data_IF_347535163170
#
_entry.id   IF_347535163170
#
_cell.length_a   1.000
_cell.length_b   1.000
_cell.length_c   1.000
_cell.angle_alpha   90.00
_cell.angle_beta   90.00
_cell.angle_gamma   90.00
#
_symmetry.space_group_name_H-M   'P 1'
#
loop_
_entity.id
_entity.type
_entity.pdbx_description
1 polymer ?
#
# COMPACT_ATOMS: atom_id res chain seq x y z
N UNK A 1 16.88 42.14 -0.13
CA UNK A 1 15.47 41.14 -0.90
C UNK A 1 15.09 40.02 0.17
N UNK A 2 14.03 40.31 1.52
CA UNK A 2 13.22 39.30 2.16
C UNK A 2 13.11 38.14 1.08
N UNK A 3 13.63 37.09 2.01
CA UNK A 3 12.99 35.51 1.03
C UNK A 3 12.31 35.40 1.75
N UNK A 4 10.57 35.25 1.43
CA UNK A 4 9.14 34.72 2.24
C UNK A 4 9.23 33.22 1.75
N UNK A 5 9.26 32.46 3.30
CA UNK A 5 9.37 30.75 2.91
C UNK A 5 7.75 30.81 3.27
N UNK A 6 6.41 30.75 2.60
CA UNK A 6 5.59 30.39 2.80
C UNK A 6 5.40 28.61 3.11
N UNK A 7 5.49 28.04 4.88
CA UNK A 7 4.88 26.93 4.75
C UNK A 7 3.59 26.68 3.86
N UNK A 8 4.11 25.91 2.98
CA UNK A 8 3.24 25.42 1.94
C UNK A 8 2.18 24.11 2.63
N UNK A 9 1.47 24.04 3.08
CA UNK A 9 0.70 22.72 3.65
C UNK A 9 0.36 22.31 2.84
N UNK A 10 0.76 21.11 2.30
CA UNK A 10 0.39 20.46 1.25
C UNK A 10 -0.23 19.37 1.66
N UNK A 11 -1.34 19.18 1.01
CA UNK A 11 -2.84 18.23 1.39
C UNK A 11 -2.65 17.24 0.68
N UNK A 12 -1.78 15.78 1.43
CA UNK A 12 -1.29 14.59 0.97
C UNK A 12 -2.65 13.60 1.13
N UNK A 13 -2.82 12.86 0.60
CA UNK A 13 -3.73 11.79 0.21
C UNK A 13 -2.68 10.33 0.11
N UNK A 14 -3.56 9.53 0.98
CA UNK A 14 -3.84 7.94 1.49
C UNK A 14 -4.00 7.10 0.60
N UNK A 15 -3.30 6.12 -0.11
CA UNK A 15 -3.65 5.13 -0.81
C UNK A 15 -3.46 3.93 0.02
N UNK A 16 -4.53 2.62 0.18
CA UNK A 16 -4.19 1.60 1.12
C UNK A 16 -4.04 0.63 -0.61
N UNK A 17 -2.90 -0.46 -0.33
CA UNK A 17 -3.00 -1.65 -1.04
C UNK A 17 -2.77 -2.83 -0.62
N UNK A 18 -2.42 -3.92 -1.77
CA UNK A 18 -2.62 -5.05 -0.92
C UNK A 18 -2.01 -5.69 -2.49
N UNK A 19 -0.76 -6.03 -2.37
CA UNK A 19 0.14 -6.17 -3.47
C UNK A 19 0.08 -8.10 -3.07
N UNK A 20 -0.20 -8.93 -4.15
CA UNK A 20 0.43 -10.37 -4.54
C UNK A 20 1.97 -10.46 -4.40
N UNK A 21 2.68 -11.75 -4.10
CA UNK A 21 3.81 -12.07 -4.23
C UNK A 21 4.69 -11.82 -6.08
N UNK A 22 3.34 -12.04 -7.01
CA UNK A 22 4.12 -11.62 -7.94
C UNK A 22 3.99 -10.19 -8.99
N UNK A 23 3.89 -9.47 -7.68
CA UNK A 23 3.72 -8.02 -7.98
C UNK A 23 2.30 -7.19 -8.29
N UNK A 24 0.94 -8.17 -8.55
CA UNK A 24 0.40 -7.94 -8.71
C UNK A 24 -0.55 -7.31 -7.53
N UNK A 25 -1.47 -5.99 -8.07
CA UNK A 25 -2.06 -5.12 -6.95
C UNK A 25 -3.51 -5.65 -6.80
N UNK A 26 -3.64 -6.52 -5.63
CA UNK A 26 -5.07 -7.38 -5.67
C UNK A 26 -6.16 -6.73 -5.11
N UNK A 27 -5.72 -5.59 -4.82
CA UNK A 27 -6.74 -4.31 -3.75
C UNK A 27 -5.94 -2.83 -3.73
N UNK A 28 -7.15 -2.10 -4.10
CA UNK A 28 -6.74 -1.03 -4.08
C UNK A 28 -7.57 0.29 -3.63
N UNK A 29 -7.24 1.04 -2.88
CA UNK A 29 -8.64 1.86 -1.59
C UNK A 29 -7.87 2.71 -1.59
N UNK A 30 -8.83 4.16 -1.77
CA UNK A 30 -8.61 5.31 -1.78
C UNK A 30 -9.12 6.34 -2.84
N UNK A 31 -9.01 7.25 -2.86
CA UNK A 31 -7.90 8.22 -2.06
C UNK A 31 -8.83 8.34 -0.34
N UNK A 32 -7.73 8.60 0.51
CA UNK A 32 -8.40 9.13 1.97
C UNK A 32 -7.46 10.46 2.33
N UNK A 33 -8.02 11.00 3.17
CA UNK A 33 -7.12 11.95 3.51
C UNK A 33 -5.88 11.87 3.98
N UNK A 34 -4.61 12.34 4.00
CA UNK A 34 -3.64 12.38 4.72
C UNK A 34 -3.21 12.56 6.14
N UNK A 35 -4.46 13.08 6.73
CA UNK A 35 -4.69 13.28 8.21
C UNK A 35 -5.33 11.91 8.88
N UNK A 36 -6.14 10.93 8.08
CA UNK A 36 -6.60 9.59 8.95
C UNK A 36 -5.33 8.82 9.05
N UNK A 37 -5.70 8.02 10.35
CA UNK A 37 -4.70 7.06 10.71
C UNK A 37 -4.91 5.44 9.68
N UNK A 38 -3.75 5.03 10.01
CA UNK A 38 -3.75 4.28 8.84
C UNK A 38 -4.69 2.65 9.29
N UNK A 39 -5.31 2.45 10.52
CA UNK A 39 -6.62 1.41 11.12
C UNK A 39 -8.14 2.28 10.44
N UNK A 40 -7.93 3.34 10.74
CA UNK A 40 -9.06 3.74 10.13
C UNK A 40 -9.17 3.96 8.94
N UNK A 41 -8.34 3.81 7.97
CA UNK A 41 -7.97 3.74 6.06
C UNK A 41 -8.58 2.29 5.75
N UNK A 42 -7.82 1.20 6.90
CA UNK A 42 -7.88 0.18 6.51
C UNK A 42 -9.69 -0.72 7.08
N UNK A 43 -10.17 -0.46 8.18
CA UNK A 43 -11.48 -0.43 8.43
C UNK A 43 -12.47 0.50 7.59
N UNK A 44 -12.09 1.20 6.80
CA UNK A 44 -12.91 1.53 5.93
C UNK A 44 -12.90 1.33 4.26
N UNK A 45 -11.67 0.55 4.19
CA UNK A 45 -11.28 0.10 2.83
C UNK A 45 -12.35 -1.41 2.52
N UNK A 46 -12.89 -1.80 3.77
CA UNK A 46 -13.83 -3.15 3.68
C UNK A 46 -13.04 -4.44 2.87
N UNK A 47 -11.83 -4.07 3.25
CA UNK A 47 -11.20 -5.07 3.12
C UNK A 47 -11.08 -6.32 3.57
N UNK A 48 -10.88 -6.79 5.24
CA UNK A 48 -11.08 -7.80 5.36
C UNK A 48 -12.78 -8.01 5.21
N UNK A 49 -13.57 -7.68 4.69
CA UNK A 49 -14.92 -8.29 4.64
C UNK A 49 -14.95 -8.39 3.15
N UNK A 50 -14.22 -8.32 2.56
CA UNK A 50 -13.96 -8.76 1.09
C UNK A 50 -13.02 -10.14 1.34
N UNK A 51 -12.17 -10.37 1.89
CA UNK A 51 -11.14 -11.01 2.11
C UNK A 51 -11.47 -12.27 2.16
N UNK A 52 -12.56 -11.97 3.87
CA UNK A 52 -12.80 -13.12 4.55
C UNK A 52 -13.15 -14.29 3.73
N UNK A 53 -13.79 -14.27 2.62
CA UNK A 53 -14.94 -15.65 1.82
C UNK A 53 -13.35 -16.17 1.08
N UNK A 54 -11.93 -15.40 1.09
CA UNK A 54 -10.97 -15.87 0.20
C UNK A 54 -9.55 -16.59 1.13
N UNK A 55 -9.61 -15.85 2.25
CA UNK A 55 -8.84 -15.99 3.18
C UNK A 55 -9.10 -17.83 3.82
N UNK A 56 -10.05 -18.01 3.95
CA UNK A 56 -10.43 -19.57 4.90
C UNK A 56 -10.45 -20.36 3.08
N UNK A 57 -9.36 -21.16 2.73
CA UNK A 57 -9.82 -22.07 1.87
C UNK A 57 -9.50 -23.37 2.48
N UNK A 58 -10.55 -23.86 2.55
CA UNK A 58 -10.51 -25.65 3.28
C UNK A 58 -9.79 -25.53 4.40
N UNK A 59 -9.03 -26.25 5.14
CA UNK A 59 -7.88 -26.49 5.91
C UNK A 59 -7.18 -25.41 5.80
N UNK A 60 -7.01 -25.00 4.60
CA UNK A 60 -5.89 -23.67 5.21
C UNK A 60 -6.30 -22.20 5.54
N UNK A 61 -5.90 -21.42 5.55
CA UNK A 61 -6.30 -20.10 6.64
C UNK A 61 -4.83 -19.60 5.72
N UNK A 62 -5.27 -18.93 5.04
CA UNK A 62 -4.58 -17.49 4.30
C UNK A 62 -4.73 -16.35 5.29
N UNK A 63 -3.20 -15.35 5.58
CA UNK A 63 -3.08 -14.05 6.45
C UNK A 63 -2.33 -12.91 5.17
N UNK A 64 -2.99 -11.77 5.69
CA UNK A 64 -2.21 -10.38 5.00
C UNK A 64 -1.32 -9.77 5.77
N UNK A 65 -0.70 -9.55 4.99
CA UNK A 65 0.68 -9.13 5.87
C UNK A 65 0.77 -8.12 5.91
N UNK A 66 0.43 -6.99 7.05
CA UNK A 66 0.63 -5.66 7.30
C UNK A 66 1.86 -4.99 7.46
N UNK A 67 2.13 -3.72 7.41
CA UNK A 67 2.84 -2.99 8.13
C UNK A 67 2.69 -3.14 9.68
N UNK A 68 3.64 -2.51 10.29
CA UNK A 68 3.80 -2.54 11.80
C UNK A 68 2.90 -1.75 12.65
N UNK A 69 1.92 -1.17 11.94
CA UNK A 69 0.78 -0.08 12.58
C UNK A 69 -0.72 -0.76 12.57
N UNK A 70 -0.70 -1.68 12.05
CA UNK A 70 -1.99 -2.86 12.14
C UNK A 70 -1.98 -3.21 13.23
N UNK A 71 -3.24 -3.70 14.29
CA UNK A 71 -3.10 -4.68 14.55
C UNK A 71 -3.42 -5.90 14.08
N UNK A 72 -2.47 -6.61 15.04
CA UNK A 72 -2.61 -8.71 14.95
C UNK A 72 -3.82 -8.43 14.86
N UNK A 73 -4.71 -9.44 14.16
CA UNK A 73 -5.93 -10.61 14.33
C UNK A 73 -5.67 -11.51 13.41
N UNK A 74 -6.93 -12.57 13.52
CA UNK A 74 -6.72 -13.99 12.74
C UNK A 74 -6.35 -13.42 11.04
N UNK A 75 -6.60 -12.71 10.59
CA UNK A 75 -6.24 -12.47 8.79
C UNK A 75 -5.30 -11.50 8.62
N UNK A 76 -4.81 -10.59 9.18
CA UNK A 76 -3.75 -9.65 9.29
C UNK A 76 -2.24 -10.11 10.58
N UNK A 77 -1.18 -10.16 10.11
CA UNK A 77 0.22 -10.62 10.65
C UNK A 77 0.83 -8.96 10.21
N UNK A 78 1.45 -8.90 11.81
CA UNK A 78 2.39 -7.49 11.79
C UNK A 78 3.52 -8.16 12.16
N UNK A 79 4.72 -7.11 12.24
CA UNK A 79 6.17 -7.88 12.29
C UNK A 79 5.90 -7.24 13.79
N UNK A 80 6.70 -8.47 14.63
CA UNK A 80 7.05 -8.63 16.36
C UNK A 80 8.07 -6.85 16.63
N UNK A 81 7.32 -6.57 17.84
CA UNK A 81 7.40 -5.33 18.54
C UNK A 81 8.13 -5.86 20.02
N UNK A 82 9.16 -4.68 19.97
CA UNK A 82 10.09 -5.36 21.06
C UNK A 82 11.51 -4.49 21.05
N UNK A 83 12.14 -4.32 22.44
CA UNK A 83 13.40 -3.97 22.16
C UNK A 83 14.39 -5.49 22.06
N UNK A 84 14.04 -6.76 23.31
CA UNK A 84 14.40 -7.80 23.25
C UNK A 84 13.46 -8.85 22.10
N UNK A 85 14.22 -9.21 21.00
CA UNK A 85 13.34 -10.22 19.93
C UNK A 85 14.30 -11.46 20.42
N UNK A 86 13.51 -12.98 20.60
CA UNK A 86 14.17 -13.76 20.47
C UNK A 86 14.27 -14.19 18.67
N UNK A 87 14.96 -15.11 18.67
CA UNK A 87 15.83 -15.04 17.38
C UNK A 87 14.88 -15.78 16.15
N UNK A 88 13.97 -16.32 16.42
CA UNK A 88 13.14 -16.75 15.28
C UNK A 88 11.99 -15.18 15.10
N UNK A 89 11.90 -14.64 16.47
CA UNK A 89 11.09 -13.10 16.04
C UNK A 89 11.60 -12.25 14.83
N UNK A 90 13.48 -12.45 15.09
CA UNK A 90 14.15 -11.94 14.21
C UNK A 90 14.45 -12.32 12.94
N UNK A 91 14.34 -13.58 12.78
CA UNK A 91 13.87 -14.03 11.52
C UNK A 91 12.61 -13.66 10.59
N UNK A 92 11.92 -14.21 11.54
CA UNK A 92 10.61 -13.89 10.82
C UNK A 92 10.56 -12.09 10.51
N UNK A 93 10.73 -11.18 11.15
CA UNK A 93 10.59 -9.86 10.80
C UNK A 93 11.78 -9.38 9.95
N UNK A 94 13.01 -10.43 9.52
CA UNK A 94 13.56 -9.97 8.78
C UNK A 94 12.93 -10.45 7.34
N UNK A 95 12.82 -11.61 7.50
CA UNK A 95 11.37 -12.07 5.98
C UNK A 95 10.58 -11.56 5.92
N UNK A 96 9.55 -10.75 7.09
CA UNK A 96 9.03 -9.86 6.39
C UNK A 96 9.35 -8.34 5.78
N UNK A 97 10.39 -8.22 6.06
CA UNK A 97 11.11 -6.46 5.67
C UNK A 97 11.22 -6.80 3.94
N UNK A 98 11.19 -8.18 3.69
CA UNK A 98 11.26 -7.98 2.10
C UNK A 98 10.10 -8.09 1.31
N UNK A 99 9.26 -8.68 1.83
CA UNK A 99 7.81 -8.42 1.35
C UNK A 99 7.19 -7.06 1.65
N UNK A 100 7.75 -6.15 2.33
CA UNK A 100 7.90 -4.82 2.61
C UNK A 100 8.26 -3.87 1.65
N UNK A 101 9.19 -4.38 1.18
CA UNK A 101 10.28 -3.92 0.13
C UNK A 101 8.90 -3.93 -1.30
N UNK A 102 8.76 -5.22 -1.46
CA UNK A 102 7.64 -5.24 -2.56
C UNK A 102 6.54 -4.68 -2.69
N UNK A 103 6.00 -4.16 -1.70
CA UNK A 103 4.97 -3.28 -1.84
C UNK A 103 5.14 -1.66 -1.73
N UNK A 104 6.39 -1.55 -1.58
CA UNK A 104 7.26 -0.13 -1.46
C UNK A 104 7.45 0.07 -3.00
N UNK A 105 7.78 -1.03 -3.62
CA UNK A 105 8.39 -1.04 -5.21
C UNK A 105 6.90 -0.69 -5.98
N UNK A 106 5.68 -1.46 -5.58
CA UNK A 106 4.45 -1.47 -6.46
C UNK A 106 4.13 0.02 -6.37
N UNK A 107 4.19 0.94 -5.47
CA UNK A 107 3.60 2.11 -5.61
C UNK A 107 4.42 2.67 -6.15
N UNK A 108 6.24 3.09 -5.95
CA UNK A 108 6.95 2.97 -6.74
C UNK A 108 6.82 2.45 -8.85
N UNK A 109 6.51 1.60 -9.36
CA UNK A 109 6.16 1.22 -9.80
C UNK A 109 4.88 2.20 -10.71
N UNK A 110 4.05 2.33 -9.89
CA UNK A 110 2.80 3.55 -10.75
C UNK A 110 3.29 4.57 -10.60
N UNK A 111 4.32 5.10 -10.14
CA UNK A 111 4.91 6.88 -9.72
C UNK A 111 5.61 6.65 -11.30
N UNK A 112 6.89 5.41 -11.41
CA UNK A 112 8.16 5.67 -12.43
C UNK A 112 6.97 5.13 -13.66
N UNK A 113 5.99 4.48 -13.71
CA UNK A 113 5.44 4.00 -15.11
C UNK A 113 4.39 5.65 -15.98
N UNK A 114 3.75 5.74 -14.95
CA UNK A 114 2.72 7.26 -14.93
C UNK A 114 3.25 8.43 -14.40
N UNK A 115 3.56 9.06 -14.96
CA UNK A 115 4.62 10.19 -14.33
C UNK A 115 2.85 11.03 -14.45
N UNK A 116 1.91 11.64 -14.41
CA UNK A 116 0.32 11.98 -14.61
C UNK A 116 -0.27 12.04 -13.12
N UNK A 117 0.60 10.52 -12.13
CA UNK A 117 0.30 10.43 -10.95
C UNK A 117 1.36 11.29 -10.02
N UNK A 118 2.62 11.60 -10.74
CA UNK A 118 3.61 11.77 -9.41
C UNK A 118 3.86 13.28 -10.44
N UNK A 119 2.92 13.86 -11.31
CA UNK A 119 3.03 15.32 -11.66
C UNK A 119 2.28 16.47 -10.69
N UNK A 120 3.32 16.93 -9.78
CA UNK A 120 2.93 17.79 -8.35
C UNK A 120 1.98 18.99 -9.52
N UNK A 121 2.39 19.54 -10.79
CA UNK A 121 1.77 20.58 -11.28
C UNK A 121 0.20 20.25 -11.71
N UNK A 122 -0.10 19.18 -12.04
CA UNK A 122 -1.53 18.34 -12.11
C UNK A 122 -1.83 17.93 -11.23
N UNK A 123 -1.46 17.70 -10.05
CA UNK A 123 -2.07 17.00 -8.98
C UNK A 123 -2.76 18.19 -8.06
N UNK A 124 -3.80 18.76 -8.53
CA UNK A 124 -4.58 19.52 -7.68
C UNK A 124 -5.98 18.73 -7.64
N UNK A 125 -5.96 18.31 -6.04
CA UNK A 125 -7.29 18.01 -5.22
C UNK A 125 -8.56 19.60 -5.44
N UNK A 126 -9.59 18.73 -6.06
CA UNK A 126 -10.51 19.18 -6.36
C UNK A 126 -10.87 19.77 -7.81
N UNK A 127 -9.46 19.78 -8.65
CA UNK A 127 -9.61 20.74 -9.77
C UNK A 127 -9.69 19.54 -10.44
N UNK A 128 -8.99 18.33 -10.22
CA UNK A 128 -8.09 17.02 -11.05
C UNK A 128 -8.78 15.96 -10.31
N UNK A 129 -9.25 14.76 -10.99
CA UNK A 129 -9.56 13.13 -10.68
C UNK A 129 -8.54 12.75 -10.34
N UNK A 130 -7.70 13.27 -9.36
CA UNK A 130 -6.87 12.84 -8.62
C UNK A 130 -6.49 11.48 -8.15
N UNK A 131 -7.54 11.40 -7.21
CA UNK A 131 -7.84 9.31 -7.29
C UNK A 131 -8.31 8.58 -8.47
N UNK A 132 -8.75 8.97 -9.06
CA UNK A 132 -9.05 7.69 -10.22
C UNK A 132 -7.62 7.61 -11.37
N UNK A 133 -7.64 9.09 -11.61
CA UNK A 133 -5.87 8.76 -11.82
C UNK A 133 -4.63 7.92 -11.38
N UNK A 134 -4.64 8.11 -10.19
CA UNK A 134 -4.46 7.12 -9.53
C UNK A 134 -4.84 5.45 -9.48
N UNK A 135 -5.61 5.30 -9.28
CA UNK A 135 -6.61 3.77 -9.76
C UNK A 135 -6.11 3.77 -10.96
N UNK A 136 -6.15 4.51 -11.68
CA UNK A 136 -5.90 4.20 -13.10
C UNK A 136 -4.51 3.57 -13.60
N UNK A 137 -3.37 4.08 -12.96
CA UNK A 137 -2.37 3.87 -13.09
C UNK A 137 -2.31 2.53 -12.66
N UNK A 138 -2.76 2.41 -11.33
CA UNK A 138 -2.63 1.14 -10.63
C UNK A 138 -2.95 -0.52 -11.51
N UNK A 139 -3.96 0.00 -12.31
CA UNK A 139 -5.04 -0.85 -12.80
C UNK A 139 -4.11 -1.05 -14.39
N UNK A 140 -3.47 -0.38 -14.73
CA UNK A 140 -2.34 -0.19 -16.16
C UNK A 140 -0.77 -0.85 -15.60
N UNK A 141 -0.61 -0.78 -13.86
CA UNK A 141 0.35 -1.17 -13.71
C UNK A 141 0.36 -2.62 -14.07
N UNK A 142 -0.92 -3.27 -12.96
CA UNK A 142 -1.24 -4.81 -13.34
C UNK A 142 -0.97 -5.23 -14.59
N UNK A 143 -2.15 -4.39 -16.07
CA UNK A 143 -1.45 -5.22 -17.26
C UNK A 143 -0.38 -4.90 -17.91
N UNK A 144 0.67 -3.71 -17.56
CA UNK A 144 2.03 -4.04 -17.51
C UNK A 144 2.55 -5.28 -16.81
N UNK A 145 2.71 -5.18 -16.09
CA UNK A 145 2.78 -6.73 -14.96
C UNK A 145 2.81 -7.88 -15.44
N UNK A 146 1.41 -8.08 -16.09
CA UNK A 146 0.78 -9.31 -16.58
C UNK A 146 1.76 -10.01 -18.02
N UNK A 147 1.53 -8.69 -18.68
CA UNK A 147 2.24 -8.32 -19.76
C UNK A 147 3.97 -8.67 -19.83
N UNK A 148 4.59 -8.33 -19.24
CA UNK A 148 6.40 -8.22 -19.13
C UNK A 148 6.82 -8.97 -17.69
N UNK A 149 5.89 -9.56 -17.15
CA UNK A 149 6.15 -10.58 -15.67
C UNK A 149 6.87 -9.32 -14.49
N UNK A 150 6.61 -9.74 -13.50
CA UNK A 150 7.33 -8.75 -12.45
C UNK A 150 9.06 -9.28 -12.23
N UNK A 151 9.29 -7.98 -12.18
CA UNK A 151 10.83 -8.13 -11.45
C UNK A 151 11.11 -8.31 -10.27
N UNK A 152 9.57 -8.51 -9.34
CA UNK A 152 9.79 -8.88 -8.14
C UNK A 152 9.87 -9.91 -7.89
N UNK A 153 11.61 -9.77 -6.57
CA UNK A 153 12.39 -11.16 -6.26
C UNK A 153 11.35 -12.14 -5.81
#
# INVERSE_FOLDING_TARGET
MSSWKEPKRKHALKYQSVLARDGLIIHLSGPFPGTRHDAFIFKQSGLLDMAEAYLSCGEKHFVIYGDPAYAQNNHIVAPFKGVVLSDDEKEFNKRMSSVRVIVEWGFGKIARYWAFVDFHKNQKLLLQRVGKMYTVGGLLTNVHTCCYGSQTP
#
